data_IF_330286045860
#
_entry.id   IF_330286045860
#
_cell.length_a   1.000
_cell.length_b   1.000
_cell.length_c   1.000
_cell.angle_alpha   90.00
_cell.angle_beta   90.00
_cell.angle_gamma   90.00
#
_symmetry.space_group_name_H-M   'P 1'
#
loop_
_entity.id
_entity.type
_entity.pdbx_description
1 polymer ?
#
# COMPACT_ATOMS: atom_id res chain seq x y z
N UNK A 1 8.26 13.95 11.17
CA UNK A 1 6.95 13.61 10.59
C UNK A 1 6.38 12.78 10.34
N UNK A 2 5.15 12.25 11.28
CA UNK A 2 4.71 11.21 11.20
C UNK A 2 4.00 10.02 10.03
N UNK A 3 3.66 10.17 9.41
CA UNK A 3 2.81 9.86 7.73
C UNK A 3 3.97 9.48 7.66
N UNK A 4 5.53 10.44 7.13
CA UNK A 4 6.33 9.91 6.20
C UNK A 4 7.38 8.24 7.01
N UNK A 5 7.62 8.54 8.13
CA UNK A 5 7.64 7.31 9.11
C UNK A 5 6.95 6.09 9.44
N UNK A 6 5.51 6.32 8.90
CA UNK A 6 4.21 5.08 8.63
C UNK A 6 4.03 4.47 7.63
N UNK A 7 4.52 4.78 6.76
CA UNK A 7 4.27 4.48 5.30
C UNK A 7 4.89 3.12 4.75
N UNK A 8 5.45 2.23 5.84
CA UNK A 8 5.64 1.18 5.58
C UNK A 8 4.92 0.37 6.65
N UNK A 9 4.21 0.85 7.67
CA UNK A 9 3.48 0.04 8.30
C UNK A 9 2.47 -0.56 7.70
N UNK A 10 1.48 -1.94 8.29
CA UNK A 10 0.52 -2.68 7.87
C UNK A 10 -0.29 -2.62 8.96
N UNK A 11 -1.59 -2.79 8.43
CA UNK A 11 -2.81 -2.82 9.57
C UNK A 11 -2.55 -4.26 10.23
N UNK A 12 -2.19 -5.39 9.94
CA UNK A 12 -2.08 -6.46 10.73
C UNK A 12 -0.64 -6.22 11.49
N UNK A 13 -0.34 -5.24 11.48
CA UNK A 13 0.90 -4.82 12.56
C UNK A 13 2.64 -5.60 12.26
N UNK A 14 2.52 -6.39 11.00
CA UNK A 14 3.64 -6.43 10.28
C UNK A 14 4.83 -5.65 9.44
N UNK A 15 4.55 -4.66 9.54
CA UNK A 15 5.11 -3.21 8.81
C UNK A 15 6.10 -2.81 9.83
N UNK A 16 6.68 -2.25 8.94
CA UNK A 16 7.99 -1.19 10.33
C UNK A 16 8.35 0.02 9.57
N UNK A 17 9.11 0.79 10.53
CA UNK A 17 9.91 0.34 11.61
C UNK A 17 8.59 0.05 12.74
N UNK A 18 8.01 0.35 13.36
CA UNK A 18 7.31 0.12 14.58
C UNK A 18 6.61 -1.15 15.31
N UNK A 19 5.75 -1.71 13.63
CA UNK A 19 4.67 -2.90 13.93
C UNK A 19 3.91 -2.06 14.73
N UNK A 20 3.14 -1.16 14.06
CA UNK A 20 2.11 -0.49 14.66
C UNK A 20 0.67 -1.02 14.53
N UNK A 21 -0.27 -1.16 15.28
CA UNK A 21 -1.58 -2.12 14.72
C UNK A 21 -2.27 -0.37 14.13
N UNK A 22 -3.31 -1.33 13.36
CA UNK A 22 -4.48 -0.30 12.62
C UNK A 22 -4.63 0.56 13.37
N UNK A 23 -5.64 0.70 15.01
CA UNK A 23 -5.49 1.46 15.76
C UNK A 23 -4.88 2.73 16.03
N UNK A 24 -3.28 2.81 15.55
CA UNK A 24 -2.14 3.67 15.68
C UNK A 24 -2.09 4.42 14.13
N UNK A 25 -2.84 4.01 13.50
CA UNK A 25 -2.27 4.21 12.00
C UNK A 25 -3.97 4.82 11.51
N UNK A 26 -3.53 6.10 11.43
CA UNK A 26 -4.67 6.95 10.34
C UNK A 26 -5.06 7.05 9.07
N UNK A 27 -6.36 7.62 8.66
CA UNK A 27 -5.82 7.52 6.73
C UNK A 27 -5.22 8.03 6.29
N UNK A 28 -4.34 8.95 6.82
CA UNK A 28 -2.84 9.80 5.79
C UNK A 28 -1.83 8.59 5.87
N UNK A 29 -1.40 7.80 6.95
CA UNK A 29 -0.36 6.99 7.12
C UNK A 29 -1.20 6.06 6.28
N UNK A 30 -2.34 5.40 6.24
CA UNK A 30 -3.00 4.41 5.37
C UNK A 30 -3.08 5.06 3.89
N UNK A 31 -3.42 5.65 3.36
CA UNK A 31 -3.28 6.26 1.96
C UNK A 31 -1.94 6.09 1.28
N UNK A 32 -1.13 7.00 2.34
CA UNK A 32 0.45 7.06 1.60
C UNK A 32 1.10 5.35 1.48
N UNK A 33 0.86 4.88 2.51
CA UNK A 33 1.30 3.27 2.51
C UNK A 33 0.72 2.60 1.25
N UNK A 34 -0.63 2.71 0.76
CA UNK A 34 -1.33 2.29 -0.52
C UNK A 34 -0.34 2.52 -1.65
N UNK A 35 -0.22 4.15 -1.35
CA UNK A 35 0.55 5.13 -2.69
C UNK A 35 1.55 4.79 -2.98
N UNK A 36 2.32 4.20 -1.87
CA UNK A 36 4.12 3.85 -1.73
C UNK A 36 4.05 2.59 -2.39
N UNK A 37 2.50 1.49 -1.87
CA UNK A 37 3.04 0.52 -2.39
C UNK A 37 2.61 0.18 -3.89
N UNK A 38 1.80 1.09 -4.54
CA UNK A 38 1.58 0.89 -6.13
C UNK A 38 2.63 1.50 -6.70
N UNK A 39 3.16 2.63 -6.26
CA UNK A 39 4.16 3.27 -7.28
C UNK A 39 5.57 2.38 -6.94
N UNK A 40 5.84 1.86 -5.83
CA UNK A 40 7.20 0.50 -5.67
C UNK A 40 6.70 -0.61 -6.51
N UNK A 41 5.54 -1.27 -6.81
CA UNK A 41 5.07 -1.83 -7.76
C UNK A 41 5.31 -2.16 -9.37
N UNK A 42 5.15 -0.08 -9.39
CA UNK A 42 5.19 0.43 -10.90
C UNK A 42 6.95 0.42 -11.58
N UNK A 43 7.41 0.42 -9.92
CA UNK A 43 9.02 0.71 -10.55
C UNK A 43 9.79 -0.47 -10.43
N UNK A 44 10.59 -0.26 -11.44
CA UNK A 44 11.95 -1.72 -11.13
C UNK A 44 12.86 -1.89 -9.99
N UNK A 45 13.09 -3.01 -9.57
CA UNK A 45 14.21 -3.27 -8.32
C UNK A 45 15.26 -4.08 -8.54
N UNK A 46 15.98 -3.81 -7.86
CA UNK A 46 17.01 -4.85 -8.12
C UNK A 46 16.89 -6.61 -8.62
N UNK A 47 15.57 -7.24 -7.70
CA UNK A 47 15.73 -8.27 -8.04
C UNK A 47 14.28 -8.50 -8.50
N UNK A 48 13.52 -7.62 -9.38
CA UNK A 48 12.18 -7.81 -9.94
C UNK A 48 12.08 -6.73 -10.71
N UNK A 49 11.84 -6.80 -11.98
CA UNK A 49 11.25 -6.30 -13.30
C UNK A 49 10.14 -5.06 -12.28
N UNK A 50 10.03 -3.83 -13.13
CA UNK A 50 8.71 -3.45 -12.79
C UNK A 50 6.85 -4.36 -13.42
N UNK A 51 6.17 -4.14 -12.54
CA UNK A 51 4.35 -4.86 -12.73
C UNK A 51 4.08 -3.85 -13.59
N UNK A 52 3.30 -4.51 -14.37
CA UNK A 52 2.14 -3.48 -15.19
C UNK A 52 0.98 -2.64 -14.02
N UNK A 53 0.62 -2.17 -14.59
CA UNK A 53 -0.90 -1.19 -13.83
C UNK A 53 -1.29 -2.28 -13.33
N UNK A 54 -1.98 -3.72 -13.94
CA UNK A 54 -2.79 -4.39 -13.69
C UNK A 54 -2.07 -5.49 -12.76
N UNK A 55 -0.91 -5.70 -12.81
CA UNK A 55 -0.46 -6.52 -12.21
C UNK A 55 -0.27 -6.11 -10.82
N UNK A 56 0.05 -5.00 -10.84
CA UNK A 56 0.32 -3.71 -9.66
C UNK A 56 -1.27 -4.10 -8.47
N UNK A 57 -2.17 -3.61 -9.55
CA UNK A 57 -3.58 -3.55 -8.76
C UNK A 57 -4.00 -4.78 -8.39
N UNK A 58 -3.44 -6.02 -8.86
CA UNK A 58 -3.58 -7.76 -8.54
C UNK A 58 -3.20 -7.72 -7.36
N UNK A 59 -1.69 -7.30 -7.02
CA UNK A 59 -0.92 -7.25 -5.97
C UNK A 59 -1.05 -6.11 -4.60
N UNK A 60 -1.55 -5.47 -4.72
CA UNK A 60 -2.27 -4.37 -3.61
C UNK A 60 -3.65 -5.00 -3.09
N UNK A 61 -4.65 -5.21 -4.11
CA UNK A 61 -6.26 -6.49 -3.67
C UNK A 61 -5.57 -7.12 -2.75
N UNK A 62 -4.72 -8.28 -3.00
CA UNK A 62 -3.33 -9.29 -2.24
C UNK A 62 -3.62 -9.15 -1.22
N UNK A 63 -3.04 -7.88 -0.84
CA UNK A 63 -2.52 -6.98 0.44
C UNK A 63 -3.56 -6.56 1.16
N UNK A 64 -4.51 -6.06 0.57
CA UNK A 64 -6.18 -6.00 1.50
C UNK A 64 -6.70 -7.37 1.88
N UNK A 65 -6.51 -8.43 1.19
CA UNK A 65 -6.98 -9.94 1.33
C UNK A 65 -6.10 -10.45 2.72
N UNK A 66 -5.04 -9.84 2.85
CA UNK A 66 -4.04 -10.41 3.87
C UNK A 66 -4.24 -9.53 5.15
N UNK A 67 -4.92 -8.95 4.58
CA UNK A 67 -4.89 -7.28 5.99
C UNK A 67 -4.03 -6.42 6.00
N UNK A 68 -3.09 -6.14 5.34
CA UNK A 68 -2.03 -5.93 5.21
C UNK A 68 -1.91 -4.37 4.76
N UNK A 69 -3.01 -4.34 3.44
CA UNK A 69 -3.68 -2.70 3.59
C UNK A 69 -5.07 -2.39 3.95
N UNK A 70 -5.36 -1.17 3.78
CA UNK A 70 -6.51 -0.65 3.79
C UNK A 70 -7.93 -0.59 2.52
N UNK A 71 -8.80 -1.13 2.91
CA UNK A 71 -9.10 -1.51 1.26
C UNK A 71 -9.90 -0.09 0.60
N UNK A 72 -10.50 0.87 1.27
CA UNK A 72 -10.71 1.87 0.73
C UNK A 72 -9.98 3.10 0.34
N UNK A 73 -8.36 3.19 0.84
CA UNK A 73 -7.06 3.84 0.57
C UNK A 73 -6.56 2.71 -0.67
N UNK A 74 -6.69 1.48 -1.00
CA UNK A 74 -6.01 0.68 -2.44
C UNK A 74 -7.02 1.11 -3.01
N UNK A 75 -8.35 1.36 -2.93
CA UNK A 75 -9.28 1.92 -4.40
C UNK A 75 -9.36 3.18 -4.59
N UNK A 76 -9.12 4.41 -3.37
CA UNK A 76 -9.05 5.25 -4.29
C UNK A 76 -7.28 5.70 -4.90
N UNK A 77 -6.03 4.68 -4.33
CA UNK A 77 -5.10 5.26 -5.06
C UNK A 77 -5.21 4.07 -6.81
N UNK A 78 -6.02 3.51 -6.71
CA UNK A 78 -6.12 2.23 -7.96
C UNK A 78 -7.05 3.23 -8.89
N UNK A 79 -8.16 3.79 -8.28
CA UNK A 79 -8.84 4.46 -9.25
C UNK A 79 -8.14 5.77 -10.02
N UNK A 80 -7.33 6.75 -8.96
CA UNK A 80 -6.39 7.64 -9.00
C UNK A 80 -5.48 7.06 -10.10
N UNK A 81 -4.76 6.11 -10.24
CA UNK A 81 -3.96 5.32 -10.74
C UNK A 81 -4.34 4.82 -12.17
N UNK A 82 -5.67 5.51 -12.70
CA UNK A 82 -6.83 4.56 -13.99
C UNK A 82 -7.29 3.60 -13.72
N UNK A 83 -7.25 2.45 -12.67
CA UNK A 83 -7.92 1.09 -13.01
C UNK A 83 -9.55 1.89 -12.39
N UNK A 84 -10.20 0.73 -14.01
CA UNK A 84 -11.43 0.60 -13.59
C UNK A 84 -12.67 -0.38 -12.78
N UNK A 85 -13.02 -0.05 -11.53
CA UNK A 85 -13.76 -0.93 -10.91
C UNK A 85 -14.15 -2.25 -11.68
#
# INVERSE_FOLDING_TARGET
AQVAGNHHECLDGSGYPRGLPATALGVPDRLLAAAVAYQSALGPRPYRGALSGSAAAVRLRDRVREGRLDEVCVDAVLHAGGHRS
#
